data_IF_737899622222
#
_entry.id   IF_737899622222
#
_cell.length_a   1.000
_cell.length_b   1.000
_cell.length_c   1.000
_cell.angle_alpha   90.00
_cell.angle_beta   90.00
_cell.angle_gamma   90.00
#
_symmetry.space_group_name_H-M   'P 1'
#
loop_
_entity.id
_entity.type
_entity.pdbx_description
1 polymer ?
#
# COMPACT_ATOMS: atom_id res chain seq x y z
N UNK A 1 2.50 -2.06 -17.00
CA UNK A 1 1.47 -1.74 -17.56
C UNK A 1 0.69 -1.23 -16.40
N UNK A 2 0.13 -0.23 -16.19
CA UNK A 2 -0.52 0.19 -15.16
C UNK A 2 -2.08 0.67 -15.76
N UNK A 3 -3.59 0.35 -15.09
CA UNK A 3 -4.59 0.48 -15.34
C UNK A 3 -5.26 1.92 -15.13
N UNK A 4 -4.85 2.07 -14.09
CA UNK A 4 -4.55 3.45 -13.60
C UNK A 4 -4.03 4.86 -14.60
N UNK A 5 -4.84 5.77 -13.57
CA UNK A 5 -3.82 7.20 -14.64
C UNK A 5 -2.47 7.72 -14.03
N UNK A 6 -1.65 8.24 -14.40
CA UNK A 6 -0.90 9.07 -13.95
C UNK A 6 -0.97 9.54 -12.66
N UNK A 7 -0.24 9.64 -11.39
CA UNK A 7 0.05 10.29 -10.30
C UNK A 7 -0.34 11.74 -10.11
N UNK A 8 -1.32 12.38 -11.10
CA UNK A 8 -1.21 14.20 -11.38
C UNK A 8 -2.05 14.54 -10.25
N UNK A 9 -2.56 13.91 -9.87
CA UNK A 9 -3.80 14.11 -8.48
C UNK A 9 -3.07 14.93 -7.55
N UNK A 10 -3.25 16.36 -6.86
CA UNK A 10 -2.44 16.84 -5.90
C UNK A 10 -2.63 16.43 -4.50
N UNK A 11 -3.73 15.83 -4.04
CA UNK A 11 -4.12 15.12 -2.84
C UNK A 11 -3.82 13.55 -3.16
N UNK A 12 -2.91 13.05 -4.00
CA UNK A 12 -1.97 11.93 -3.34
C UNK A 12 -0.78 12.58 -3.16
N UNK A 13 -0.23 13.37 -2.94
CA UNK A 13 1.07 13.80 -2.82
C UNK A 13 1.02 14.45 -1.39
N UNK A 14 -0.49 14.82 -0.95
CA UNK A 14 -0.21 15.51 0.47
C UNK A 14 -0.82 14.51 1.14
N UNK A 15 -0.09 13.99 2.44
CA UNK A 15 -0.69 13.18 3.28
C UNK A 15 -2.15 12.94 3.32
N UNK A 16 -2.92 14.27 4.38
CA UNK A 16 -4.26 13.72 4.53
C UNK A 16 -5.08 13.80 3.65
N UNK A 17 -4.61 14.10 2.10
CA UNK A 17 -5.17 13.74 1.02
C UNK A 17 -5.80 11.99 1.27
N UNK A 18 -5.16 11.35 1.75
CA UNK A 18 -5.68 9.75 2.00
C UNK A 18 -7.21 9.67 1.64
N UNK A 19 -7.51 10.59 2.98
CA UNK A 19 -9.33 10.83 2.88
C UNK A 19 -9.88 11.18 1.51
N UNK A 20 -9.20 11.70 0.88
CA UNK A 20 -9.87 12.10 -0.63
C UNK A 20 -9.61 11.04 -1.69
N UNK A 21 -8.55 10.31 -1.52
CA UNK A 21 -8.35 9.15 -2.91
C UNK A 21 -8.77 8.23 -2.48
N UNK A 22 -9.12 7.80 -1.20
CA UNK A 22 -9.83 6.50 -0.62
C UNK A 22 -11.05 6.08 -0.92
N UNK A 23 -11.89 7.49 -1.58
CA UNK A 23 -13.09 6.97 -2.23
C UNK A 23 -13.15 7.59 -3.56
N UNK A 24 -11.95 7.67 -3.96
CA UNK A 24 -11.92 8.54 -5.38
C UNK A 24 -12.09 7.27 -6.70
N UNK A 25 -13.48 7.31 -7.56
CA UNK A 25 -13.43 6.12 -8.79
C UNK A 25 -12.42 6.20 -9.54
N UNK A 26 -11.86 7.33 -9.85
CA UNK A 26 -10.61 7.18 -11.09
C UNK A 26 -9.60 7.06 -10.55
N UNK A 27 -8.84 7.05 -9.11
CA UNK A 27 -7.94 6.53 -8.21
C UNK A 27 -7.72 5.21 -7.50
N UNK A 28 -8.79 4.56 -7.49
CA UNK A 28 -9.29 3.66 -6.62
C UNK A 28 -10.02 2.75 -7.38
N UNK A 29 -10.12 1.29 -6.89
CA UNK A 29 -11.17 0.45 -7.88
C UNK A 29 -12.59 -0.24 -7.26
N UNK A 30 -12.14 0.83 -5.53
CA UNK A 30 -13.74 0.76 -4.86
C UNK A 30 -14.22 -0.28 -4.89
N UNK A 31 -13.44 -1.83 -4.81
CA UNK A 31 -14.15 -2.66 -4.36
C UNK A 31 -14.87 -2.93 -3.41
N UNK A 32 -15.82 -3.63 -3.54
CA UNK A 32 -16.74 -4.51 -1.75
C UNK A 32 -16.69 -5.84 -2.50
N UNK A 33 -16.49 -6.55 -1.07
CA UNK A 33 -16.75 -8.07 -0.82
C UNK A 33 -18.11 -8.39 -0.94
N UNK A 34 -18.26 -9.50 -1.26
CA UNK A 34 -19.33 -10.23 -1.20
C UNK A 34 -19.90 -9.80 0.12
N UNK A 35 -21.54 -10.21 0.74
CA UNK A 35 -22.24 -10.57 1.90
C UNK A 35 -21.96 -11.29 2.68
N UNK A 36 -20.99 -10.91 3.92
CA UNK A 36 -20.44 -12.16 4.47
C UNK A 36 -21.69 -12.36 5.95
N UNK A 37 -22.00 -14.09 6.11
CA UNK A 37 -23.11 -14.49 7.21
C UNK A 37 -22.19 -14.00 8.67
N UNK A 38 -21.06 -14.14 8.65
CA UNK A 38 -20.00 -14.17 9.86
C UNK A 38 -20.44 -12.43 10.31
N UNK A 39 -20.11 -11.69 9.08
CA UNK A 39 -20.33 -10.22 9.57
C UNK A 39 -21.42 -9.42 9.07
N UNK A 40 -23.23 -10.47 9.65
CA UNK A 40 -24.32 -9.92 9.35
C UNK A 40 -25.09 -9.52 8.44
N UNK A 41 -24.17 -10.27 7.26
CA UNK A 41 -24.49 -10.22 5.74
C UNK A 41 -23.98 -8.97 4.92
N UNK A 42 -23.29 -7.88 6.01
CA UNK A 42 -22.25 -6.39 5.34
C UNK A 42 -21.33 -7.12 4.01
N UNK A 43 -21.64 -6.18 3.20
CA UNK A 43 -20.27 -5.89 2.62
C UNK A 43 -19.44 -5.18 3.17
N UNK A 44 -18.45 -5.53 2.77
CA UNK A 44 -17.30 -4.63 3.34
C UNK A 44 -16.64 -3.57 2.13
N UNK A 45 -16.49 -2.10 2.16
CA UNK A 45 -15.81 -1.34 1.51
C UNK A 45 -14.10 -1.89 1.55
N UNK A 46 -13.33 -2.33 0.06
CA UNK A 46 -12.69 -2.44 0.36
C UNK A 46 -11.72 -2.04 -0.60
N UNK A 47 -10.91 -0.47 -0.34
CA UNK A 47 -10.18 0.40 -1.37
C UNK A 47 -9.64 -0.43 -1.86
N UNK A 48 -8.46 -0.09 -3.17
CA UNK A 48 -7.18 -0.38 -3.57
C UNK A 48 -7.00 0.43 -4.77
N UNK A 49 -5.48 0.77 -4.55
CA UNK A 49 -5.27 1.98 -5.73
C UNK A 49 -4.99 1.18 -6.88
N UNK A 50 -6.06 2.62 -7.89
CA UNK A 50 -5.88 2.50 -9.13
C UNK A 50 -5.29 4.03 -9.91
N UNK A 51 -4.11 3.59 -9.88
CA UNK A 51 -2.78 5.08 -10.72
C UNK A 51 -1.82 4.24 -10.12
N UNK A 52 -0.94 5.42 -11.16
CA UNK A 52 0.49 4.93 -10.76
C UNK A 52 0.95 5.05 -9.04
N UNK A 53 1.50 3.60 -9.12
CA UNK A 53 2.39 3.84 -7.21
C UNK A 53 1.51 2.80 -7.00
N UNK A 54 -0.24 2.57 -7.36
CA UNK A 54 -1.23 1.35 -7.27
C UNK A 54 -1.46 2.27 -5.43
N UNK A 55 -1.72 1.54 -4.71
CA UNK A 55 -2.02 1.80 -3.22
C UNK A 55 -1.15 2.13 -2.42
N UNK A 56 0.03 2.21 -2.57
CA UNK A 56 1.14 3.28 -2.19
C UNK A 56 0.74 4.83 -2.07
N UNK A 57 0.37 5.01 -3.21
CA UNK A 57 -0.19 6.51 -3.60
C UNK A 57 -1.45 6.83 -2.61
N UNK A 58 -2.24 5.76 -2.25
CA UNK A 58 -3.39 6.33 -1.03
C UNK A 58 -4.22 5.73 -0.18
N UNK A 59 -2.73 5.04 0.67
CA UNK A 59 -2.67 4.47 1.77
C UNK A 59 -2.36 5.26 3.41
N UNK A 60 -2.11 4.80 4.21
CA UNK A 60 -2.38 5.78 5.46
C UNK A 60 -1.15 6.38 5.26
N UNK A 61 -0.04 5.67 5.27
CA UNK A 61 1.58 6.18 5.09
C UNK A 61 2.38 5.43 6.24
N UNK A 62 2.14 4.89 7.07
CA UNK A 62 2.51 4.21 8.07
C UNK A 62 3.46 3.07 7.81
N UNK A 63 4.85 3.56 7.87
CA UNK A 63 5.90 2.26 7.85
C UNK A 63 6.19 1.73 8.98
N UNK A 64 5.79 0.58 8.51
CA UNK A 64 6.20 -0.97 9.20
C UNK A 64 5.97 -2.29 8.64
N UNK A 65 7.29 -2.68 9.40
CA UNK A 65 7.88 -4.16 8.94
C UNK A 65 6.82 -5.21 9.42
N UNK A 66 7.03 -6.46 9.06
CA UNK A 66 6.24 -7.90 10.08
C UNK A 66 7.47 -8.19 11.01
N UNK A 67 6.93 -9.00 11.77
CA UNK A 67 7.74 -9.44 12.66
C UNK A 67 8.61 -10.42 12.30
N UNK A 68 9.71 -10.73 12.59
CA UNK A 68 11.16 -12.00 12.44
C UNK A 68 10.30 -13.07 12.11
N UNK A 69 9.39 -13.43 13.48
CA UNK A 69 8.29 -15.04 13.23
C UNK A 69 7.55 -15.02 11.62
N UNK A 70 7.07 -14.09 10.65
CA UNK A 70 6.13 -14.01 9.68
C UNK A 70 7.27 -14.60 8.72
N UNK A 71 8.02 -13.81 8.76
CA UNK A 71 9.42 -14.41 7.35
C UNK A 71 9.81 -15.80 7.74
N UNK A 72 10.49 -15.88 8.74
CA UNK A 72 10.86 -17.30 9.39
C UNK A 72 9.61 -18.39 9.13
N UNK A 73 8.39 -18.38 9.37
CA UNK A 73 7.18 -19.05 8.86
C UNK A 73 7.44 -19.50 7.93
N UNK A 74 7.36 -18.91 6.63
CA UNK A 74 7.12 -18.23 5.19
C UNK A 74 8.61 -19.73 4.64
N UNK A 75 10.02 -18.90 5.45
CA UNK A 75 10.98 -19.98 4.87
C UNK A 75 10.41 -21.37 5.85
N UNK A 76 9.61 -21.78 6.65
CA UNK A 76 9.31 -23.47 7.22
C UNK A 76 8.11 -23.87 6.60
N UNK A 77 7.34 -23.47 5.68
CA UNK A 77 6.53 -23.59 5.21
C UNK A 77 7.49 -23.73 3.49
N UNK A 78 8.83 -23.83 3.48
CA UNK A 78 9.44 -24.78 2.24
C UNK A 78 9.79 -23.03 1.16
N UNK A 79 9.54 -21.82 1.57
CA UNK A 79 9.95 -20.76 0.48
C UNK A 79 11.37 -20.37 1.17
N UNK A 80 12.41 -21.05 0.91
CA UNK A 80 13.72 -21.06 0.85
C UNK A 80 14.16 -19.33 0.26
N UNK A 81 15.17 -18.58 1.14
CA UNK A 81 15.53 -17.01 1.30
C UNK A 81 14.59 -15.90 1.22
N UNK A 82 13.40 -16.67 2.29
CA UNK A 82 12.12 -15.99 2.56
C UNK A 82 12.66 -15.94 4.37
N UNK A 83 13.74 -16.20 5.13
CA UNK A 83 13.73 -16.22 6.76
C UNK A 83 14.37 -14.66 6.58
N UNK A 84 13.87 -13.96 8.14
CA UNK A 84 13.75 -12.54 8.25
C UNK A 84 15.48 -12.62 8.22
N UNK A 85 16.64 -13.17 7.91
CA UNK A 85 17.76 -13.14 8.18
C UNK A 85 17.96 -12.84 6.46
N UNK A 86 17.11 -13.39 5.81
CA UNK A 86 17.44 -13.16 4.29
C UNK A 86 16.78 -11.76 3.41
N UNK A 87 15.54 -11.38 3.95
CA UNK A 87 14.95 -10.20 3.74
C UNK A 87 15.57 -9.30 4.69
N UNK A 88 15.86 -9.23 5.63
CA UNK A 88 16.15 -7.85 6.67
C UNK A 88 17.28 -6.91 5.28
N UNK A 89 18.37 -7.74 4.57
CA UNK A 89 19.10 -6.82 3.84
C UNK A 89 18.58 -6.27 3.13
N UNK A 90 17.13 -6.67 2.27
CA UNK A 90 16.26 -5.87 1.65
C UNK A 90 15.45 -4.79 2.13
N UNK A 91 14.92 -5.09 3.56
CA UNK A 91 14.21 -3.78 4.00
C UNK A 91 15.27 -2.49 4.52
N UNK A 92 16.82 -2.77 5.03
CA UNK A 92 17.50 -1.51 4.62
C UNK A 92 17.93 -1.44 3.65
N UNK A 93 17.66 -2.05 2.60
CA UNK A 93 18.15 -1.51 1.13
C UNK A 93 17.19 -0.67 0.84
N UNK A 94 15.81 -0.81 0.96
CA UNK A 94 14.94 -0.17 0.25
C UNK A 94 14.91 1.50 0.89
N UNK A 95 15.32 1.41 1.72
CA UNK A 95 14.81 2.44 3.19
C UNK A 95 15.99 3.64 3.20
N UNK A 96 15.67 4.89 3.13
CA UNK A 96 16.26 6.04 3.26
C UNK A 96 15.52 6.64 4.66
N UNK A 97 15.83 6.41 5.64
CA UNK A 97 15.33 6.68 6.81
C UNK A 97 16.18 8.40 7.22
N UNK A 98 15.35 9.45 8.22
CA UNK A 98 15.79 10.31 8.31
C UNK A 98 16.38 10.29 9.60
N UNK A 99 16.12 9.21 10.41
CA UNK A 99 16.89 8.77 11.75
C UNK A 99 18.63 8.47 11.28
N UNK A 100 18.74 7.97 10.48
CA UNK A 100 20.20 7.51 9.50
C UNK A 100 20.23 5.72 9.27
N UNK A 101 21.72 5.34 8.80
CA UNK A 101 21.78 4.07 8.55
C UNK A 101 21.64 3.48 10.23
N UNK A 102 21.75 2.37 10.54
CA UNK A 102 21.67 1.68 11.34
C UNK A 102 21.61 -0.18 11.01
N UNK A 103 22.30 -1.10 12.01
CA UNK A 103 21.82 -2.16 11.45
C UNK A 103 20.72 -2.78 11.26
N UNK A 104 19.49 -1.78 11.91
CA UNK A 104 17.68 -2.31 11.03
C UNK A 104 17.41 -1.29 10.05
N UNK A 105 18.03 0.20 10.19
CA UNK A 105 17.42 0.67 9.34
C UNK A 105 18.81 1.59 8.09
N UNK A 106 18.15 1.32 6.68
CA UNK A 106 18.98 2.61 5.38
C UNK A 106 18.49 3.36 5.75
N UNK A 107 19.31 4.49 4.82
CA UNK A 107 19.60 5.71 4.83
C UNK A 107 20.11 6.63 3.38
N UNK A 108 19.80 5.29 2.45
CA UNK A 108 19.96 5.72 0.82
C UNK A 108 18.98 5.05 0.06
N UNK A 109 18.23 4.01 0.43
CA UNK A 109 17.20 4.13 -0.76
C UNK A 109 16.31 4.88 -0.94
N UNK A 110 15.63 4.11 -2.08
CA UNK A 110 14.60 5.15 -2.98
C UNK A 110 13.47 5.75 -1.90
N UNK A 111 12.81 4.90 -0.84
CA UNK A 111 11.81 5.17 -0.22
C UNK A 111 12.26 5.94 1.39
N UNK A 112 11.76 7.25 1.24
CA UNK A 112 12.00 7.84 2.42
C UNK A 112 11.15 7.70 3.41
N UNK A 113 11.46 7.61 4.78
CA UNK A 113 10.87 6.98 5.91
C UNK A 113 11.39 8.72 7.11
N UNK A 114 10.34 9.08 7.49
CA UNK A 114 10.54 10.09 8.14
C UNK A 114 9.74 10.25 9.72
N UNK A 115 10.20 11.02 10.70
CA UNK A 115 9.33 10.91 12.06
C UNK A 115 7.78 11.54 11.87
N UNK A 116 6.97 11.73 12.57
CA UNK A 116 5.95 12.78 12.83
C UNK A 116 6.71 13.85 13.10
N UNK A 117 6.57 14.99 12.51
CA UNK A 117 7.59 16.37 13.31
C UNK A 117 6.89 17.12 14.37
N UNK A 118 5.45 16.85 14.37
CA UNK A 118 5.05 16.98 15.87
C UNK A 118 4.22 16.46 16.45
N UNK A 119 4.36 16.17 18.10
CA UNK A 119 3.65 15.52 18.72
C UNK A 119 2.36 15.84 18.76
N UNK A 120 1.40 14.92 19.06
CA UNK A 120 0.16 15.22 19.23
C UNK A 120 -0.59 14.57 20.53
N UNK A 121 -1.03 15.82 21.42
CA UNK A 121 -1.33 16.03 22.77
C UNK A 121 -2.08 14.74 22.76
N UNK A 122 -3.36 13.95 22.25
CA UNK A 122 -3.91 13.21 21.79
C UNK A 122 -3.28 11.70 22.17
N UNK A 123 -2.24 11.46 21.38
CA UNK A 123 -1.17 10.57 21.16
C UNK A 123 -0.17 10.08 21.66
N UNK A 124 0.20 11.68 22.24
CA UNK A 124 0.93 11.39 23.82
C UNK A 124 0.23 11.18 25.14
N UNK A 125 -0.80 11.35 25.29
CA UNK A 125 -1.89 11.15 26.53
C UNK A 125 -2.11 9.14 26.22
N UNK A 126 -2.33 8.70 24.76
CA UNK A 126 -2.71 7.47 24.90
C UNK A 126 -1.29 6.70 25.21
N UNK A 127 0.09 7.09 24.92
CA UNK A 127 1.09 6.42 24.89
C UNK A 127 1.65 6.23 26.58
N UNK A 128 1.22 7.61 26.82
CA UNK A 128 1.31 7.57 28.82
C UNK A 128 0.28 6.52 29.26
N UNK A 129 -0.93 6.22 28.60
CA UNK A 129 -1.81 5.14 29.24
C UNK A 129 -1.46 4.18 28.97
N UNK A 130 -0.89 3.97 27.91
CA UNK A 130 -0.57 2.36 27.94
C UNK A 130 0.84 2.44 28.41
N UNK A 131 1.59 3.03 28.76
CA UNK A 131 2.79 3.13 29.89
C UNK A 131 2.12 2.51 31.70
N UNK A 132 0.98 3.84 31.57
CA UNK A 132 0.83 3.19 33.23
C UNK A 132 -0.06 1.69 32.91
N UNK A 133 -0.81 1.51 32.17
CA UNK A 133 -1.25 -0.29 31.74
C UNK A 133 -0.13 -1.10 31.77
N UNK A 134 1.18 -0.79 31.76
CA UNK A 134 2.64 -1.58 31.80
C UNK A 134 2.85 -2.05 30.37
N UNK A 135 2.69 -1.29 29.16
CA UNK A 135 3.51 -1.29 28.52
C UNK A 135 4.71 -0.34 28.34
N UNK A 136 5.54 -0.63 27.33
CA UNK A 136 7.08 -0.17 26.98
C UNK A 136 6.48 1.04 26.24
N UNK A 137 6.93 2.28 26.65
CA UNK A 137 7.04 3.19 25.47
C UNK A 137 7.94 2.30 24.18
N UNK A 138 7.47 2.43 23.68
CA UNK A 138 8.56 2.09 21.85
C UNK A 138 8.85 3.24 20.95
N UNK A 139 10.17 3.65 20.66
CA UNK A 139 10.78 4.67 19.89
C UNK A 139 10.80 4.26 18.16
N UNK A 140 10.66 2.88 17.99
CA UNK A 140 11.48 2.24 17.03
C UNK A 140 10.77 0.94 16.59
N UNK A 141 9.11 1.05 16.09
CA UNK A 141 8.79 -0.62 15.93
C UNK A 141 9.50 -1.03 15.17
N UNK A 142 10.76 -0.92 13.78
CA UNK A 142 11.34 -1.26 13.20
C UNK A 142 12.68 -1.82 13.50
N UNK A 143 13.12 -1.82 14.69
CA UNK A 143 14.46 -1.63 15.58
C UNK A 143 14.40 -3.42 15.97
N UNK A 144 15.37 -3.34 17.24
CA UNK A 144 15.33 -4.50 17.66
C UNK A 144 14.10 -5.08 18.23
N UNK A 145 13.06 -4.52 18.56
CA UNK A 145 11.71 -4.69 19.26
C UNK A 145 10.33 -3.82 18.86
N UNK A 146 9.59 -4.88 18.23
CA UNK A 146 8.15 -4.33 17.74
C UNK A 146 7.28 -3.67 19.44
N UNK A 147 7.57 -4.04 20.43
CA UNK A 147 6.46 -4.28 21.29
C UNK A 147 6.40 -3.22 22.13
N UNK A 148 5.26 -2.48 22.79
CA UNK A 148 5.32 -1.22 23.40
C UNK A 148 3.75 -0.29 22.73
N UNK A 149 4.13 1.14 22.89
CA UNK A 149 3.34 2.00 22.26
C UNK A 149 4.39 2.95 22.22
N UNK A 150 4.04 3.35 21.06
CA UNK A 150 4.93 4.94 20.79
C UNK A 150 4.40 5.35 19.38
N UNK A 151 5.10 6.51 18.54
CA UNK A 151 5.16 6.85 17.34
C UNK A 151 5.27 5.54 16.20
N UNK A 152 4.33 5.88 15.26
CA UNK A 152 5.33 4.93 13.93
C UNK A 152 5.66 6.04 13.17
N UNK A 153 6.86 5.83 12.42
CA UNK A 153 7.36 6.70 11.04
C UNK A 153 6.41 6.70 10.02
N UNK A 154 6.16 7.63 8.84
CA UNK A 154 5.50 7.46 8.22
C UNK A 154 6.70 7.42 6.45
N UNK A 155 5.90 6.96 5.50
CA UNK A 155 7.27 6.63 3.92
C UNK A 155 6.39 8.70 3.07
N UNK A 156 7.77 9.33 4.22
CA UNK A 156 7.23 10.73 3.58
C UNK A 156 8.16 11.48 3.27
N UNK A 157 8.46 12.31 2.30
CA UNK A 157 9.92 13.13 2.47
C UNK A 157 9.53 14.81 2.14
N UNK A 158 9.58 15.27 2.96
CA UNK A 158 9.43 17.17 3.56
C UNK A 158 8.21 17.06 3.38
N UNK A 159 7.56 16.64 3.92
CA UNK A 159 6.09 16.50 4.62
C UNK A 159 5.20 16.42 3.05
N UNK A 160 5.31 15.39 2.15
CA UNK A 160 5.07 14.95 1.05
C UNK A 160 4.57 13.35 1.14
N UNK A 161 3.87 12.58 0.95
CA UNK A 161 4.35 11.34 0.11
C UNK A 161 5.02 10.82 -0.72
N UNK A 162 5.82 9.53 -0.25
CA UNK A 162 6.76 9.41 -0.84
C UNK A 162 6.28 7.94 -1.62
N UNK A 163 5.70 7.63 -2.42
CA UNK A 163 4.55 6.54 -3.13
C UNK A 163 5.68 5.76 -4.03
N UNK A 164 5.38 4.64 -4.05
CA UNK A 164 6.29 3.66 -5.07
C UNK A 164 6.70 4.00 -5.87
N UNK A 165 5.95 4.92 -6.81
CA UNK A 165 5.88 5.66 -8.37
C UNK A 165 6.72 6.53 -7.97
N UNK A 166 7.04 7.46 -6.78
CA UNK A 166 7.81 8.53 -6.84
C UNK A 166 9.32 8.15 -6.54
N UNK A 167 9.05 6.83 -5.64
CA UNK A 167 10.53 6.67 -4.98
C UNK A 167 11.39 6.07 -6.17
N UNK A 168 10.84 5.00 -6.78
CA UNK A 168 11.25 3.70 -8.28
C UNK A 168 10.97 4.46 -9.20
N UNK A 169 10.13 4.69 -9.98
CA UNK A 169 9.71 5.06 -11.23
C UNK A 169 10.00 6.62 -11.73
N UNK A 170 9.97 7.63 -10.65
CA UNK A 170 9.36 8.87 -11.28
C UNK A 170 11.27 9.04 -11.66
N UNK A 171 12.62 8.78 -10.77
CA UNK A 171 14.15 9.20 -10.94
C UNK A 171 14.23 8.40 -12.05
N UNK A 172 13.83 7.15 -13.01
CA UNK A 172 14.49 6.92 -13.51
C UNK A 172 13.72 6.57 -15.20
N UNK A 173 12.48 7.75 -14.92
CA UNK A 173 11.96 7.73 -15.91
C UNK A 173 12.00 8.01 -17.66
N UNK A 174 13.25 8.37 -17.27
CA UNK A 174 13.70 9.00 -18.90
C UNK A 174 14.47 8.41 -19.61
N UNK A 175 14.90 7.16 -19.12
CA UNK A 175 16.12 6.14 -19.48
C UNK A 175 14.97 5.38 -20.53
N UNK A 176 15.50 5.33 -21.80
CA UNK A 176 15.05 4.31 -23.01
C UNK A 176 14.67 3.24 -23.06
N UNK A 177 15.25 2.31 -22.11
CA UNK A 177 14.61 1.05 -22.36
C UNK A 177 13.78 0.79 -20.78
N UNK A 178 12.47 1.87 -20.89
CA UNK A 178 11.68 1.82 -19.45
C UNK A 178 10.89 2.42 -20.37
N UNK A 179 9.67 1.50 -20.37
CA UNK A 179 8.35 2.17 -20.92
C UNK A 179 7.00 2.00 -19.83
N UNK A 180 6.57 3.38 -19.87
CA UNK A 180 5.79 3.21 -18.55
C UNK A 180 3.99 3.44 -19.80
N UNK A 181 3.62 2.79 -19.79
CA UNK A 181 1.83 2.41 -20.08
C UNK A 181 0.86 2.65 -18.81
N UNK A 182 0.44 3.67 -19.18
CA UNK A 182 -0.87 3.72 -17.92
C UNK A 182 -2.08 4.26 -18.52
N UNK A 183 -2.73 3.77 -17.67
CA UNK A 183 -4.91 3.61 -18.10
C UNK A 183 -4.58 2.02 -19.32
N UNK A 184 -4.05 1.00 -19.01
CA UNK A 184 -3.62 0.10 -19.99
C UNK A 184 -3.94 -1.18 -19.05
N UNK A 185 -5.49 -1.93 -18.92
CA UNK A 185 -5.92 -2.75 -17.99
C UNK A 185 -5.41 -4.13 -18.50
N UNK A 186 -5.04 -5.10 -18.14
CA UNK A 186 -4.40 -6.27 -18.62
C UNK A 186 -5.73 -7.09 -18.11
N UNK A 187 -5.45 -7.99 -19.74
CA UNK A 187 -7.37 -8.80 -18.84
C UNK A 187 -7.20 -9.86 -19.51
N UNK A 188 -5.47 -10.53 -19.99
CA UNK A 188 -5.19 -11.95 -19.98
C UNK A 188 -3.85 -12.28 -20.66
N UNK A 189 -3.51 -13.01 -20.29
CA UNK A 189 -1.92 -13.53 -20.53
C UNK A 189 -2.32 -15.19 -22.00
N UNK A 190 -1.25 -14.67 -23.01
CA UNK A 190 -1.30 -15.67 -23.62
C UNK A 190 -0.07 -16.83 -23.37
N UNK A 191 0.25 -17.91 -23.77
CA UNK A 191 0.92 -19.22 -23.86
C UNK A 191 0.86 -19.71 -25.04
N UNK A 192 2.47 -20.08 -25.04
CA UNK A 192 2.97 -20.61 -26.79
C UNK A 192 3.86 -21.73 -26.10
N UNK A 193 3.76 -23.43 -26.19
CA UNK A 193 4.50 -24.31 -25.81
C UNK A 193 4.64 -24.23 -24.09
N UNK A 194 3.68 -23.58 -23.23
CA UNK A 194 4.00 -23.58 -22.05
C UNK A 194 4.46 -22.37 -21.39
N UNK A 195 4.77 -21.51 -22.02
CA UNK A 195 5.51 -20.12 -21.98
C UNK A 195 4.32 -18.90 -22.55
N UNK A 196 4.76 -18.11 -20.83
CA UNK A 196 3.65 -17.29 -20.99
C UNK A 196 4.91 -16.11 -22.04
N UNK A 197 3.71 -15.44 -22.97
CA UNK A 197 4.64 -14.65 -23.78
C UNK A 197 3.63 -13.54 -24.30
N UNK A 198 2.71 -13.26 -24.37
CA UNK A 198 1.74 -11.73 -24.81
C UNK A 198 1.02 -11.56 -23.60
N UNK A 199 0.76 -10.14 -23.60
CA UNK A 199 -0.01 -9.71 -22.58
C UNK A 199 -1.42 -9.08 -23.35
N UNK A 200 -2.40 -9.88 -23.55
CA UNK A 200 -3.56 -8.81 -24.22
C UNK A 200 -3.93 -7.67 -23.03
N UNK A 201 -4.53 -6.67 -23.25
CA UNK A 201 -4.79 -5.18 -22.44
C UNK A 201 -5.73 -4.52 -23.18
N UNK A 202 -6.58 -3.74 -22.24
CA UNK A 202 -7.29 -2.54 -23.14
C UNK A 202 -7.26 -1.18 -22.50
N UNK A 203 -6.60 -0.37 -23.44
CA UNK A 203 -6.95 1.39 -23.27
C UNK A 203 -7.71 2.12 -23.97
N UNK A 204 -8.54 2.71 -23.07
CA UNK A 204 -9.77 3.32 -24.33
C UNK A 204 -10.71 1.98 -24.52
N UNK A 205 -11.02 2.28 -25.43
CA UNK A 205 -12.10 0.90 -26.34
C UNK A 205 -11.43 -0.28 -26.74
N UNK A 206 -9.81 0.54 -27.21
CA UNK A 206 -8.82 -0.56 -27.99
C UNK A 206 -8.64 -1.80 -27.17
N UNK A 207 -8.50 -3.03 -27.86
CA UNK A 207 -7.88 -3.91 -27.01
C UNK A 207 -6.52 -3.79 -27.97
N UNK A 208 -5.47 -4.07 -27.60
CA UNK A 208 -4.23 -4.35 -27.84
C UNK A 208 -3.63 -5.38 -26.89
N UNK A 209 -2.26 -5.70 -27.71
CA UNK A 209 -0.96 -6.85 -27.17
C UNK A 209 0.51 -6.37 -27.47
N UNK A 210 0.83 -7.00 -26.01
CA UNK A 210 2.46 -6.58 -26.32
C UNK A 210 2.96 -8.03 -25.96
N UNK A 211 4.47 -8.58 -26.46
CA UNK A 211 5.07 -9.56 -26.21
C UNK A 211 6.07 -9.48 -25.45
N UNK A 212 6.26 -10.50 -24.42
CA UNK A 212 7.44 -10.06 -23.70
C UNK A 212 8.68 -11.16 -24.04
N UNK A 213 9.89 -11.15 -24.44
CA UNK A 213 10.93 -12.10 -24.99
C UNK A 213 11.40 -12.60 -23.94
N UNK A 214 11.57 -12.19 -22.55
CA UNK A 214 12.13 -12.90 -21.40
C UNK A 214 10.64 -13.65 -20.29
N UNK A 215 10.16 -12.78 -20.05
CA UNK A 215 9.30 -12.65 -18.79
C UNK A 215 8.08 -11.82 -18.49
N UNK A 216 7.26 -12.47 -17.76
CA UNK A 216 5.88 -11.17 -17.53
C UNK A 216 5.90 -11.26 -16.05
N UNK A 217 6.05 -10.29 -15.65
CA UNK A 217 5.59 -10.33 -13.81
C UNK A 217 4.28 -9.42 -13.59
N UNK A 218 3.57 -10.38 -12.99
CA UNK A 218 2.53 -9.92 -12.28
C UNK A 218 2.67 -8.91 -11.22
N UNK A 219 2.01 -7.87 -10.57
CA UNK A 219 2.28 -7.16 -10.15
C UNK A 219 1.13 -6.34 -9.76
N UNK A 220 -0.03 -7.07 -10.02
CA UNK A 220 -1.64 -6.16 -9.84
C UNK A 220 -1.85 -6.84 -8.09
N UNK A 221 -1.46 -6.93 -7.70
CA UNK A 221 -2.06 -7.09 -6.02
C UNK A 221 -3.03 -7.95 -5.48
N UNK A 222 -3.08 -8.33 -4.49
CA UNK A 222 -3.66 -9.53 -4.22
C UNK A 222 -4.99 -9.63 -4.70
N UNK A 223 -5.78 -8.94 -5.09
CA UNK A 223 -7.01 -9.48 -5.46
C UNK A 223 -7.19 -9.46 -6.99
N UNK A 224 -6.53 -8.61 -7.83
CA UNK A 224 -6.08 -8.66 -9.56
C UNK A 224 -5.24 -9.67 -10.00
N UNK A 225 -4.34 -10.02 -9.23
CA UNK A 225 -3.11 -10.95 -9.86
C UNK A 225 -4.09 -12.38 -10.00
N UNK A 226 -4.60 -12.99 -8.96
CA UNK A 226 -5.30 -14.05 -9.13
C UNK A 226 -6.24 -14.15 -10.22
N UNK A 227 -7.29 -13.01 -9.76
CA UNK A 227 -7.84 -13.07 -11.09
C UNK A 227 -7.53 -13.30 -12.84
N UNK A 228 -6.53 -12.58 -12.62
CA UNK A 228 -5.74 -12.08 -13.92
C UNK A 228 -4.90 -13.45 -14.37
N UNK A 229 -4.39 -14.29 -13.63
CA UNK A 229 -3.90 -15.64 -13.68
C UNK A 229 -5.57 -16.75 -14.68
N UNK A 230 -6.37 -16.51 -13.43
CA UNK A 230 -7.76 -17.13 -13.48
C UNK A 230 -8.33 -16.63 -15.46
N UNK A 231 -8.29 -15.52 -15.89
CA UNK A 231 -8.87 -15.33 -17.15
C UNK A 231 -7.47 -15.72 -17.98
N UNK A 232 -6.49 -15.82 -17.85
CA UNK A 232 -5.31 -16.38 -18.64
C UNK A 232 -5.49 -17.86 -18.65
N UNK A 233 -6.33 -18.53 -18.09
CA UNK A 233 -6.74 -19.89 -17.94
C UNK A 233 -5.78 -21.06 -16.25
N UNK A 234 -5.34 -19.99 -16.04
CA UNK A 234 -4.56 -20.48 -14.50
C UNK A 234 -5.47 -20.82 -13.35
N UNK A 235 -5.59 -21.67 -13.04
CA UNK A 235 -6.52 -21.57 -11.83
C UNK A 235 -7.29 -22.65 -11.44
N UNK A 236 -8.06 -22.91 -10.84
CA UNK A 236 -9.17 -24.23 -10.98
C UNK A 236 -9.70 -24.59 -11.84
N UNK A 237 -9.50 -25.69 -12.16
CA UNK A 237 -10.32 -25.83 -13.69
C UNK A 237 -11.99 -25.63 -13.32
N UNK A 238 -12.71 -26.24 -12.40
CA UNK A 238 -14.16 -25.99 -12.11
C UNK A 238 -14.49 -24.46 -12.15
N UNK A 239 -13.74 -23.76 -11.63
CA UNK A 239 -14.09 -22.40 -11.61
C UNK A 239 -14.17 -21.76 -13.27
N UNK A 240 -12.67 -22.02 -13.35
CA UNK A 240 -12.41 -21.97 -14.86
C UNK A 240 -13.56 -22.42 -16.22
N UNK A 241 -13.65 -23.50 -16.20
CA UNK A 241 -15.21 -24.02 -16.92
C UNK A 241 -16.20 -23.27 -16.47
N UNK A 242 -17.04 -23.13 -15.52
CA UNK A 242 -18.07 -22.61 -14.81
C UNK A 242 -18.11 -21.20 -15.73
N UNK A 243 -17.06 -20.26 -16.04
CA UNK A 243 -16.92 -19.24 -16.95
C UNK A 243 -16.42 -19.50 -18.37
N UNK A 244 -16.31 -20.37 -18.64
CA UNK A 244 -16.18 -20.90 -20.19
C UNK A 244 -15.10 -20.36 -20.65
N UNK A 245 -13.60 -20.78 -19.73
CA UNK A 245 -12.43 -20.22 -19.76
C UNK A 245 -11.43 -21.38 -19.99
N UNK A 246 -11.01 -21.34 -21.22
CA UNK A 246 -9.59 -22.56 -21.19
C UNK A 246 -8.80 -23.08 -20.19
N UNK A 247 -8.28 -24.05 -19.35
CA UNK A 247 -7.80 -24.43 -19.01
C UNK A 247 -6.40 -24.30 -19.74
N UNK A 248 -5.31 -24.00 -19.17
CA UNK A 248 -4.47 -23.81 -19.35
C UNK A 248 -3.19 -24.76 -18.29
N UNK A 249 -3.48 -24.45 -16.86
CA UNK A 249 -2.95 -24.85 -15.73
C UNK A 249 -3.77 -24.94 -14.86
N UNK A 250 -4.20 -26.15 -14.25
CA UNK A 250 -5.29 -26.41 -13.21
C UNK A 250 -3.93 -26.17 -11.66
N UNK A 251 -4.11 -24.81 -10.86
CA UNK A 251 -3.67 -25.03 -10.06
C UNK A 251 -5.03 -24.42 -9.50
N UNK A 252 -5.52 -24.81 -7.89
CA UNK A 252 -6.85 -24.75 -7.33
C UNK A 252 -6.49 -23.62 -6.27
N UNK A 253 -5.26 -23.53 -5.96
CA UNK A 253 -4.62 -22.60 -5.00
C UNK A 253 -4.81 -20.98 -5.22
N UNK A 254 -4.89 -20.64 -7.13
CA UNK A 254 -5.14 -19.35 -7.37
C UNK A 254 -6.32 -18.65 -7.01
N UNK A 255 -6.15 -17.84 -6.62
CA UNK A 255 -7.59 -16.82 -5.37
C UNK A 255 -8.08 -17.36 -4.07
N UNK A 256 -7.33 -18.37 -3.56
CA UNK A 256 -7.04 -18.88 -2.24
C UNK A 256 -6.21 -18.36 -1.05
N UNK A 257 -6.43 -18.60 0.08
CA UNK A 257 -5.53 -18.58 1.30
C UNK A 257 -5.17 -16.80 1.08
N UNK A 258 -6.87 -16.26 1.10
CA UNK A 258 -6.91 -14.80 0.96
C UNK A 258 -6.89 -14.13 2.38
N UNK A 259 -6.15 -13.67 3.05
CA UNK A 259 -5.80 -13.06 4.11
C UNK A 259 -5.75 -11.75 4.43
N UNK A 260 -6.35 -11.15 5.17
CA UNK A 260 -6.54 -9.64 5.45
C UNK A 260 -6.59 -9.09 7.23
N UNK A 261 -6.38 -8.20 7.80
CA UNK A 261 -6.12 -7.57 8.89
C UNK A 261 -8.02 -6.90 8.82
N UNK A 262 -8.47 -7.36 9.74
CA UNK A 262 -9.82 -6.85 9.89
C UNK A 262 -9.82 -6.11 11.05
N UNK A 263 -10.33 -4.94 10.54
CA UNK A 263 -10.26 -3.71 11.66
C UNK A 263 -11.76 -3.02 12.07
N UNK A 264 -11.85 -2.73 13.46
CA UNK A 264 -13.17 -2.23 14.22
C UNK A 264 -12.48 -1.16 14.55
N UNK A 265 -13.12 -0.16 14.44
CA UNK A 265 -13.01 1.34 14.94
C UNK A 265 -13.63 1.84 16.17
N UNK A 266 -13.16 2.03 17.55
CA UNK A 266 -13.24 2.76 18.36
C UNK A 266 -13.17 4.02 18.62
N UNK A 267 -14.19 4.67 18.57
CA UNK A 267 -14.78 6.56 18.37
C UNK A 267 -15.02 6.60 20.01
N UNK A 268 -14.24 7.80 20.53
CA UNK A 268 -14.38 8.53 21.71
C UNK A 268 -14.70 9.65 21.47
N UNK A 269 -15.87 10.40 22.16
CA UNK A 269 -15.48 12.08 22.36
C UNK A 269 -14.46 12.54 23.12
N UNK A 270 -13.88 13.32 22.44
CA UNK A 270 -12.49 14.49 23.47
C UNK A 270 -13.22 15.43 24.18
N UNK A 271 -12.79 15.50 25.16
CA UNK A 271 -13.23 17.02 25.93
C UNK A 271 -12.79 17.91 25.61
N UNK A 272 -11.52 18.00 24.84
CA UNK A 272 -11.02 19.60 24.32
C UNK A 272 -10.99 19.51 22.89
N UNK A 273 -10.77 20.45 21.91
CA UNK A 273 -11.32 20.71 21.14
C UNK A 273 -9.77 20.86 19.84
N UNK A 274 -9.00 19.57 20.44
CA UNK A 274 -8.19 19.53 19.65
C UNK A 274 -7.97 18.27 18.82
N UNK A 275 -8.97 17.73 18.07
CA UNK A 275 -9.14 16.66 17.42
C UNK A 275 -8.95 17.73 15.72
N UNK A 276 -8.89 16.49 14.62
CA UNK A 276 -8.86 17.42 13.29
C UNK A 276 -10.21 17.39 12.77
N UNK A 277 -11.07 17.04 13.37
CA UNK A 277 -12.68 17.01 13.05
C UNK A 277 -13.11 18.53 13.52
N UNK A 278 -12.72 19.25 14.65
CA UNK A 278 -12.57 20.30 14.93
C UNK A 278 -12.22 21.37 14.10
N UNK A 279 -10.87 20.83 13.62
CA UNK A 279 -10.06 22.03 12.36
C UNK A 279 -10.90 21.73 11.40
N UNK A 280 -11.57 20.74 10.88
CA UNK A 280 -11.98 20.55 9.70
C UNK A 280 -13.48 21.64 9.73
N UNK A 281 -14.17 21.60 10.98
CA UNK A 281 -15.50 22.08 11.42
C UNK A 281 -15.58 23.92 10.90
N UNK A 282 -13.87 24.24 10.95
CA UNK A 282 -13.47 25.98 10.88
C UNK A 282 -13.03 26.28 9.93
N UNK A 283 -13.60 27.23 9.16
CA UNK A 283 -12.63 27.70 7.43
C UNK A 283 -11.76 28.57 8.20
N UNK A 284 -11.30 29.00 9.37
CA UNK A 284 -10.56 29.64 9.62
C UNK A 284 -9.86 28.74 10.01
N UNK A 285 -9.79 27.74 10.92
CA UNK A 285 -8.56 26.29 11.34
C UNK A 285 -8.20 25.68 9.96
N UNK A 286 -9.13 25.13 8.83
CA UNK A 286 -8.98 25.13 7.55
C UNK A 286 -7.94 25.86 6.68
N UNK A 287 -7.73 27.06 6.91
CA UNK A 287 -7.02 28.08 6.33
C UNK A 287 -5.52 28.00 7.00
N UNK A 288 -6.06 28.25 8.13
CA UNK A 288 -4.21 28.16 9.16
C UNK A 288 -3.92 26.98 8.35
N UNK A 289 -4.14 25.79 8.45
CA UNK A 289 -3.96 24.44 8.45
C UNK A 289 -3.18 24.18 6.50
N UNK A 290 -3.82 24.65 5.95
CA UNK A 290 -3.36 25.08 4.64
C UNK A 290 -2.04 26.09 5.23
N UNK A 291 -2.13 27.15 5.58
CA UNK A 291 -0.79 27.97 5.98
C UNK A 291 0.32 27.16 6.14
N UNK A 292 -0.07 26.64 7.33
CA UNK A 292 1.24 25.89 8.12
C UNK A 292 1.66 24.90 7.18
N UNK A 293 1.19 23.98 6.44
CA UNK A 293 1.25 22.56 5.55
C UNK A 293 2.40 23.68 4.27
N UNK A 294 1.88 24.84 3.87
CA UNK A 294 2.51 25.81 3.10
C UNK A 294 3.87 26.26 3.22
N UNK A 295 3.54 26.52 4.28
CA UNK A 295 5.00 27.44 5.01
C UNK A 295 6.19 26.45 5.60
N UNK A 296 5.38 25.34 6.09
CA UNK A 296 6.69 24.58 7.31
C UNK A 296 6.47 22.87 6.90
N UNK A 297 5.64 22.18 5.94
CA UNK A 297 5.29 21.21 5.79
C UNK A 297 5.01 20.84 7.10
N UNK A 298 4.56 20.98 7.62
CA UNK A 298 3.76 20.46 9.22
C UNK A 298 2.43 20.19 9.60
N UNK A 299 2.31 19.63 10.78
CA UNK A 299 0.34 19.72 11.28
C UNK A 299 -0.04 19.07 10.45
N UNK A 300 -1.36 18.51 10.73
CA UNK A 300 -2.61 17.80 10.10
C UNK A 300 -2.40 17.18 8.77
N UNK A 301 -2.10 18.37 8.03
CA UNK A 301 -2.29 17.96 6.43
C UNK A 301 -0.76 17.36 6.39
N UNK A 302 0.43 17.12 7.30
CA UNK A 302 1.48 16.42 7.21
C UNK A 302 1.53 14.92 6.99
N UNK A 303 0.44 14.52 8.05
CA UNK A 303 0.21 13.16 8.56
C UNK A 303 -1.17 12.08 7.76
N UNK A 304 -1.00 11.43 7.59
CA UNK A 304 -2.06 10.69 7.13
C UNK A 304 -3.24 10.21 7.88
N UNK A 305 -3.12 9.64 9.05
CA UNK A 305 -3.95 9.14 10.03
C UNK A 305 -3.34 9.50 11.09
N UNK A 306 -3.98 10.43 12.27
CA UNK A 306 -4.03 10.60 13.57
C UNK A 306 -5.01 9.97 14.79
#
# INVERSE_FOLDING_TARGET
MEAGPRDRYPWIHIPIGYAKTMFHPRYNWCYYTEPDPGLHHRQIYWPRGKVLGGSSAINGLIFIRGQPQDYDNWAAMGNAGWSWNDVLPYFVSLENNERGASEWHGDAGPQVVSDIGQANPLAEAFIEACTEAGYSRNLDFNGASQDGAGYYQLITRRGFRCSSANAYLKPVRHRSNLAVVTEALAGRIEFTNGRANTVEFRRGHNTQKVSARREIILAAGAVQSPQLLQLSGIGDAKVLAEYGLPVVTNCPGVGQNLQDHLQVRVIHHCTQPLTTNDDLKSIWRQVGMGLRYALSRSGPMAVGIN
#
